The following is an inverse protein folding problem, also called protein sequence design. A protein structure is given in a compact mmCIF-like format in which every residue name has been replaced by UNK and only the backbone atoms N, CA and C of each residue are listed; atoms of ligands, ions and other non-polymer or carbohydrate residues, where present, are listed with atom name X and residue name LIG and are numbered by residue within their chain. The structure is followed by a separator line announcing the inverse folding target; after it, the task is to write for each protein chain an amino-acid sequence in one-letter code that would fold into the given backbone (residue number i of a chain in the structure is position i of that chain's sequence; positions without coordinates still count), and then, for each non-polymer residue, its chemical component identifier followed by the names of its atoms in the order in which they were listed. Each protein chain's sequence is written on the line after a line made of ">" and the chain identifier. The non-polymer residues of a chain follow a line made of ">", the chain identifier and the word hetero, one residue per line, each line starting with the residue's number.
data_IF_840730914272
#
_entry.id   IF_840730914272
#
_cell.length_a   1.000
_cell.length_b   1.000
_cell.length_c   1.000
_cell.angle_alpha   90.00
_cell.angle_beta   90.00
_cell.angle_gamma   90.00
#
_symmetry.space_group_name_H-M   'P 1'
#
loop_
_entity.id
_entity.type
_entity.pdbx_description
1 polymer ?
#
# COMPACT_ATOMS: atom_id res chain seq x y z
N UNK A 1 -25.29 41.68 -23.34
CA UNK A 1 -24.84 40.39 -24.10
C UNK A 1 -23.37 39.97 -24.07
N UNK A 2 -22.44 40.63 -24.03
CA UNK A 2 -21.21 40.33 -23.48
C UNK A 2 -20.54 39.96 -22.13
N UNK A 3 -21.65 40.74 -21.21
CA UNK A 3 -21.50 39.96 -19.69
C UNK A 3 -21.64 38.85 -19.26
N UNK A 4 -22.71 38.18 -19.69
CA UNK A 4 -22.77 36.77 -19.75
C UNK A 4 -21.77 36.02 -20.31
N UNK A 5 -21.17 36.13 -21.44
CA UNK A 5 -19.72 34.99 -21.38
C UNK A 5 -19.03 35.58 -20.67
N UNK A 6 -18.61 36.74 -19.98
CA UNK A 6 -17.46 36.19 -19.11
C UNK A 6 -18.16 35.62 -17.90
N UNK A 7 -18.90 35.74 -17.63
CA UNK A 7 -19.62 35.40 -16.42
C UNK A 7 -19.81 33.53 -16.39
N UNK A 8 -19.51 33.42 -17.79
CA UNK A 8 -19.96 31.81 -18.28
C UNK A 8 -18.82 31.43 -18.10
N UNK A 9 -17.70 31.67 -18.78
CA UNK A 9 -16.46 31.15 -18.86
C UNK A 9 -15.84 31.52 -17.27
N UNK A 10 -16.21 32.72 -16.21
CA UNK A 10 -15.86 32.47 -15.15
C UNK A 10 -16.08 31.10 -14.41
N UNK A 11 -17.67 30.90 -14.37
CA UNK A 11 -18.04 29.96 -13.85
C UNK A 11 -17.65 28.04 -14.40
N UNK A 12 -17.42 28.64 -15.93
CA UNK A 12 -16.92 27.05 -16.19
C UNK A 12 -15.21 27.19 -15.56
N UNK A 13 -14.67 27.74 -15.68
CA UNK A 13 -12.85 27.35 -14.88
C UNK A 13 -13.64 27.37 -13.49
N UNK A 14 -14.27 28.31 -12.64
CA UNK A 14 -14.24 27.88 -10.82
C UNK A 14 -15.05 26.35 -11.11
N UNK A 15 -15.81 25.91 -11.93
CA UNK A 15 -16.29 24.57 -11.70
C UNK A 15 -15.47 23.47 -11.86
N UNK A 16 -14.40 23.59 -12.97
CA UNK A 16 -13.63 22.61 -12.95
C UNK A 16 -12.72 22.75 -12.21
N UNK A 17 -12.05 23.83 -11.60
CA UNK A 17 -11.44 24.00 -10.82
C UNK A 17 -11.67 23.59 -9.33
N UNK A 18 -13.02 23.78 -8.43
CA UNK A 18 -12.99 22.97 -7.73
C UNK A 18 -13.55 21.67 -7.79
N UNK A 19 -13.37 21.09 -8.55
CA UNK A 19 -13.92 19.52 -9.28
C UNK A 19 -12.31 19.55 -8.72
N UNK A 20 -11.35 19.29 -9.57
CA UNK A 20 -10.09 18.88 -9.59
C UNK A 20 -9.75 18.91 -7.92
N UNK A 21 -9.98 20.34 -7.57
CA UNK A 21 -9.51 20.21 -6.38
C UNK A 21 -9.86 19.36 -5.24
N UNK A 22 -10.92 19.18 -5.35
CA UNK A 22 -11.87 18.15 -4.20
C UNK A 22 -11.29 16.75 -5.03
N UNK A 23 -10.94 16.17 -6.10
CA UNK A 23 -10.67 14.89 -6.46
C UNK A 23 -9.36 14.55 -6.14
N UNK A 24 -8.24 15.90 -5.87
CA UNK A 24 -6.75 15.97 -5.40
C UNK A 24 -6.73 15.66 -4.19
N UNK A 25 -7.95 16.03 -3.10
CA UNK A 25 -7.65 15.78 -1.80
C UNK A 25 -8.15 14.61 -1.31
N UNK A 26 -9.55 14.11 -2.10
CA UNK A 26 -9.71 12.37 -1.71
C UNK A 26 -8.74 11.79 -2.32
N UNK A 27 -8.01 11.71 -3.27
CA UNK A 27 -6.72 10.77 -3.55
C UNK A 27 -5.87 10.70 -2.75
N UNK A 28 -5.81 12.09 -2.23
CA UNK A 28 -4.41 12.01 -1.64
C UNK A 28 -4.67 11.31 0.17
N UNK A 29 -5.72 11.59 0.56
CA UNK A 29 -6.36 11.04 1.36
C UNK A 29 -6.73 9.81 1.27
N UNK A 30 -7.00 9.24 0.46
CA UNK A 30 -7.44 7.82 0.62
C UNK A 30 -5.86 7.39 0.65
N UNK A 31 -4.73 7.50 -0.25
CA UNK A 31 -3.65 7.26 -0.53
C UNK A 31 -2.70 7.26 0.86
N UNK A 32 -2.56 8.52 1.73
CA UNK A 32 -2.09 8.22 3.28
C UNK A 32 -2.83 7.09 4.16
N UNK A 33 -4.61 7.05 4.11
CA UNK A 33 -4.80 5.91 4.52
C UNK A 33 -4.30 4.74 4.05
N UNK A 34 -4.23 4.22 3.10
CA UNK A 34 -4.03 2.96 2.44
C UNK A 34 -2.35 3.15 3.14
N UNK A 35 -1.68 4.16 3.27
CA UNK A 35 -0.09 3.87 3.60
C UNK A 35 -0.17 3.31 4.87
N UNK A 36 -1.00 4.26 5.59
CA UNK A 36 -1.23 4.02 7.43
C UNK A 36 -1.41 3.02 7.71
N UNK A 37 -2.38 1.77 6.42
CA UNK A 37 -3.26 0.59 7.33
C UNK A 37 -2.34 -0.17 6.49
N UNK A 38 -1.19 -0.11 5.50
CA UNK A 38 -0.42 -0.88 5.26
C UNK A 38 1.10 -0.84 6.10
N UNK A 39 1.15 -0.06 7.32
CA UNK A 39 1.99 0.51 8.13
C UNK A 39 1.66 -0.33 9.25
N UNK A 40 0.17 -0.84 9.42
CA UNK A 40 -0.10 -1.22 10.78
C UNK A 40 -0.17 -2.54 10.54
N UNK A 41 -0.85 -2.99 9.07
CA UNK A 41 -0.50 -4.67 8.53
C UNK A 41 0.43 -4.99 8.04
N UNK A 42 1.97 -5.46 8.26
CA UNK A 42 3.29 -5.32 7.37
C UNK A 42 2.40 -6.79 6.39
N UNK A 43 2.76 -6.08 4.94
CA UNK A 43 2.19 -6.68 3.96
C UNK A 43 3.40 -7.88 4.40
N UNK A 44 2.86 -9.31 4.56
CA UNK A 44 3.25 -10.19 4.20
C UNK A 44 3.08 -10.65 2.98
N UNK A 45 3.91 -10.61 1.93
CA UNK A 45 3.56 -10.93 0.84
C UNK A 45 3.25 -9.82 -0.54
N UNK A 46 4.96 -9.24 -0.47
CA UNK A 46 4.92 -8.89 -1.78
C UNK A 46 5.86 -9.55 -2.41
N UNK A 47 5.79 -10.74 -2.54
CA UNK A 47 6.33 -11.54 -2.80
C UNK A 47 5.64 -11.80 -4.31
N UNK A 48 6.39 -11.11 -5.25
CA UNK A 48 6.70 -11.15 -6.30
C UNK A 48 7.46 -12.41 -6.75
N UNK A 49 6.86 -13.58 -7.64
CA UNK A 49 7.18 -14.61 -8.31
C UNK A 49 6.64 -15.99 -7.27
N UNK A 50 6.05 -16.84 -7.32
CA UNK A 50 5.76 -18.38 -7.52
C UNK A 50 7.55 -18.86 -8.10
N UNK A 51 8.58 -19.22 -7.12
CA UNK A 51 9.47 -20.06 -7.66
C UNK A 51 9.89 -21.27 -6.41
N UNK A 52 9.14 -22.36 -6.67
CA UNK A 52 9.79 -23.55 -6.69
C UNK A 52 11.13 -23.77 -5.40
N UNK A 53 10.78 -24.37 -4.39
CA UNK A 53 11.67 -25.51 -4.19
C UNK A 53 10.36 -26.54 -2.78
N UNK A 54 9.50 -27.20 -2.83
CA UNK A 54 8.96 -27.94 -1.64
C UNK A 54 9.81 -28.64 -0.49
N UNK A 55 11.35 -28.78 -1.11
CA UNK A 55 12.47 -29.69 0.33
C UNK A 55 12.79 -28.78 1.17
N UNK A 56 13.37 -27.20 0.41
CA UNK A 56 13.90 -26.01 1.48
C UNK A 56 12.68 -26.00 2.59
N UNK A 57 11.27 -25.80 1.94
CA UNK A 57 9.88 -25.92 3.30
C UNK A 57 10.29 -26.53 4.14
N UNK A 58 10.78 -27.37 4.32
CA UNK A 58 10.94 -28.24 6.00
C UNK A 58 12.07 -27.45 6.38
N UNK A 59 12.95 -27.49 5.88
CA UNK A 59 14.16 -26.89 6.88
C UNK A 59 13.66 -25.55 7.86
N UNK A 60 13.05 -24.78 6.88
CA UNK A 60 12.57 -23.23 7.36
C UNK A 60 11.77 -23.27 8.00
N UNK A 61 10.87 -23.85 7.92
CA UNK A 61 9.31 -24.17 8.28
C UNK A 61 9.40 -24.77 9.63
N UNK A 62 10.60 -25.54 10.21
CA UNK A 62 11.07 -25.80 11.05
C UNK A 62 11.76 -25.06 12.42
N UNK A 63 12.39 -23.90 11.67
CA UNK A 63 13.03 -23.03 12.17
C UNK A 63 12.61 -21.40 12.32
N UNK A 64 11.01 -21.61 11.27
CA UNK A 64 10.27 -20.74 11.50
C UNK A 64 9.12 -21.12 13.26
N UNK A 65 9.15 -22.03 13.26
CA UNK A 65 8.38 -22.66 14.48
C UNK A 65 9.11 -22.56 15.62
N UNK A 66 10.28 -22.47 15.58
CA UNK A 66 11.18 -22.88 16.42
C UNK A 66 11.26 -21.17 17.45
N UNK A 67 11.61 -20.01 15.92
CA UNK A 67 11.82 -18.56 15.87
C UNK A 67 10.21 -17.97 16.79
N UNK A 68 9.47 -18.80 16.34
CA UNK A 68 7.87 -17.97 16.00
C UNK A 68 7.63 -18.86 17.86
N UNK A 69 7.67 -20.28 18.84
CA UNK A 69 7.88 -20.38 19.72
C UNK A 69 8.73 -19.31 20.92
N UNK A 70 10.08 -18.97 20.07
CA UNK A 70 11.03 -18.04 20.96
C UNK A 70 10.06 -16.52 21.03
N UNK A 71 9.97 -16.33 20.06
CA UNK A 71 9.55 -14.71 20.22
C UNK A 71 7.80 -14.35 20.20
N UNK A 72 7.56 -15.97 20.74
CA UNK A 72 5.83 -15.80 21.21
C UNK A 72 4.98 -14.82 19.45
N UNK A 73 5.33 -15.17 18.22
CA UNK A 73 4.37 -14.46 17.46
C UNK A 73 4.95 -13.25 16.02
N UNK A 74 5.76 -12.84 17.36
CA UNK A 74 6.52 -11.35 16.87
C UNK A 74 7.81 -11.42 15.79
N UNK A 75 8.71 -12.42 16.11
CA UNK A 75 9.84 -12.65 15.02
C UNK A 75 9.56 -13.16 13.30
N UNK A 76 10.36 -12.25 13.10
CA UNK A 76 10.04 -11.97 11.05
C UNK A 76 11.33 -12.53 10.46
N UNK A 77 10.87 -14.02 10.13
CA UNK A 77 12.59 -14.42 9.15
C UNK A 77 12.90 -13.22 8.05
N UNK A 78 13.32 -12.46 7.08
CA UNK A 78 13.73 -11.94 6.23
C UNK A 78 14.96 -12.83 5.53
N UNK A 79 15.89 -13.42 5.65
CA UNK A 79 16.63 -14.52 4.88
C UNK A 79 17.07 -15.71 4.98
N UNK A 80 17.38 -16.98 4.67
CA UNK A 80 18.14 -18.25 5.24
C UNK A 80 19.26 -18.32 4.43
N UNK A 81 20.45 -17.98 4.98
CA UNK A 81 21.59 -18.44 4.27
C UNK A 81 22.40 -19.69 4.59
N UNK A 82 23.13 -20.52 4.00
CA UNK A 82 23.51 -22.05 4.50
C UNK A 82 25.19 -21.39 4.43
N UNK A 83 26.13 -21.53 5.12
CA UNK A 83 27.31 -21.21 5.52
C UNK A 83 28.19 -22.47 4.82
#
# INVERSE_FOLDING_TARGET
>A
MQENYQLALQLLIVGMFSVFFILGIVVALGKILVLGVNKFSPDVTSSGLPKVKSLENKKVAVITSAVNLITQGKGVIRSIKKL
#
